data_IF_747799606075
#
_entry.id   IF_747799606075
#
_cell.length_a   1.000
_cell.length_b   1.000
_cell.length_c   1.000
_cell.angle_alpha   90.00
_cell.angle_beta   90.00
_cell.angle_gamma   90.00
#
_symmetry.space_group_name_H-M   'P 1'
#
loop_
_entity.id
_entity.type
_entity.pdbx_description
1 polymer ?
#
# COMPACT_ATOMS: atom_id res chain seq x y z
N UNK A 1 4.51 1.62 -23.97
CA UNK A 1 3.28 2.06 -23.64
C UNK A 1 2.64 1.09 -22.34
N UNK A 2 2.25 1.25 -21.28
CA UNK A 2 1.44 0.50 -20.16
C UNK A 2 0.22 -0.11 -21.19
N UNK A 3 0.27 -1.45 -21.23
CA UNK A 3 -1.58 -2.02 -21.36
C UNK A 3 -2.42 -1.96 -20.42
N UNK A 4 -4.12 -1.65 -21.15
CA UNK A 4 -4.87 -1.27 -20.11
C UNK A 4 -4.82 -2.42 -18.92
N UNK A 5 -5.21 -3.42 -19.27
CA UNK A 5 -5.30 -4.73 -18.89
C UNK A 5 -4.02 -4.86 -17.55
N UNK A 6 -2.82 -4.35 -17.69
CA UNK A 6 -2.08 -4.77 -17.03
C UNK A 6 -2.19 -2.89 -15.87
N UNK A 7 -2.60 -2.12 -16.38
CA UNK A 7 -2.71 -0.93 -15.69
C UNK A 7 -4.15 -1.31 -15.04
N UNK A 8 -5.27 -1.89 -15.21
CA UNK A 8 -6.19 -1.78 -14.43
C UNK A 8 -6.07 -3.22 -13.19
N UNK A 9 -5.22 -4.32 -13.83
CA UNK A 9 -4.79 -4.72 -12.76
C UNK A 9 -3.88 -4.40 -11.43
N UNK A 10 -3.14 -3.36 -12.08
CA UNK A 10 -1.86 -3.11 -11.19
C UNK A 10 -3.18 -1.74 -10.14
N UNK A 11 -3.88 -1.30 -10.63
CA UNK A 11 -5.27 -0.35 -10.26
C UNK A 11 -5.57 -1.02 -9.13
N UNK A 12 -6.42 -2.55 -9.41
CA UNK A 12 -7.11 -3.16 -8.52
C UNK A 12 -5.87 -3.68 -7.09
N UNK A 13 -4.62 -3.81 -7.79
CA UNK A 13 -3.89 -4.47 -6.71
C UNK A 13 -3.80 -3.13 -5.41
N UNK A 14 -3.37 -1.78 -5.81
CA UNK A 14 -3.11 -0.76 -5.31
C UNK A 14 -4.79 -0.60 -4.76
N UNK A 15 -5.96 -0.45 -4.96
CA UNK A 15 -6.99 -0.53 -3.93
C UNK A 15 -7.04 -1.58 -2.90
N UNK A 16 -6.64 -2.84 -2.96
CA UNK A 16 -6.49 -3.94 -1.99
C UNK A 16 -5.50 -3.91 -1.37
N UNK A 17 -4.07 -3.22 -1.67
CA UNK A 17 -3.33 -2.36 -0.80
C UNK A 17 -3.67 -1.34 0.31
N UNK A 18 -4.97 -0.43 -0.68
CA UNK A 18 -5.36 0.64 0.68
C UNK A 18 -6.43 0.20 1.68
N UNK A 19 -7.54 -0.55 0.96
CA UNK A 19 -7.93 -1.13 2.31
C UNK A 19 -7.92 -2.09 3.02
N UNK A 20 -6.58 -2.84 2.63
CA UNK A 20 -6.09 -3.71 4.00
C UNK A 20 -5.61 -3.04 5.31
N UNK A 21 -5.80 -3.47 6.05
CA UNK A 21 -5.23 -2.46 7.88
C UNK A 21 -3.68 -2.71 7.87
N UNK A 22 -3.52 -1.79 7.75
CA UNK A 22 -1.52 -1.46 7.86
C UNK A 22 -1.71 -0.75 9.13
N UNK A 23 -0.21 -0.21 8.97
CA UNK A 23 0.65 0.95 10.06
C UNK A 23 -0.65 2.15 9.26
N UNK A 24 -0.22 2.58 8.42
CA UNK A 24 -1.24 3.52 8.06
C UNK A 24 -1.89 4.15 8.14
N UNK A 25 -3.20 3.51 7.55
CA UNK A 25 -4.09 3.30 8.05
C UNK A 25 -4.90 3.50 9.29
N UNK A 26 -3.95 2.29 10.23
CA UNK A 26 -3.98 2.55 12.20
C UNK A 26 -3.73 3.93 12.22
N UNK A 27 -3.12 4.30 11.94
CA UNK A 27 -2.28 5.45 12.26
C UNK A 27 -3.11 6.80 12.28
N UNK A 28 -3.97 7.04 11.05
CA UNK A 28 -4.85 7.90 10.17
C UNK A 28 -6.18 7.78 11.32
N UNK A 29 -6.85 6.21 11.45
CA UNK A 29 -8.13 6.26 12.02
C UNK A 29 -7.75 6.39 13.60
N UNK A 30 -7.02 6.30 13.95
CA UNK A 30 -6.48 6.69 15.40
C UNK A 30 -6.46 7.97 15.24
N UNK A 31 -5.77 8.63 14.47
CA UNK A 31 -5.43 10.46 14.85
C UNK A 31 -6.96 10.77 14.37
N UNK A 32 -7.46 9.94 13.77
CA UNK A 32 -8.86 10.95 13.22
C UNK A 32 -9.68 10.76 14.16
N UNK A 33 -10.38 9.70 15.19
CA UNK A 33 -10.97 9.71 15.81
C UNK A 33 -10.33 9.80 17.36
N UNK A 34 -8.97 10.16 17.70
CA UNK A 34 -8.59 10.99 18.49
C UNK A 34 -8.93 12.75 18.63
N UNK A 35 -8.18 13.10 17.70
CA UNK A 35 -8.35 14.54 17.47
C UNK A 35 -9.27 14.98 16.53
N UNK A 36 -9.95 14.53 15.47
CA UNK A 36 -11.06 14.79 14.62
C UNK A 36 -10.73 15.09 13.26
N UNK A 37 -11.04 15.26 12.49
CA UNK A 37 -10.70 15.18 10.66
C UNK A 37 -9.82 16.01 10.16
N UNK A 38 -9.54 17.46 10.97
CA UNK A 38 -8.36 17.86 10.52
C UNK A 38 -6.87 17.77 11.06
N UNK A 39 -6.82 16.55 12.13
CA UNK A 39 -5.55 15.72 12.24
C UNK A 39 -5.44 14.56 11.26
N UNK A 40 -6.73 14.17 11.44
CA UNK A 40 -6.40 13.02 10.36
C UNK A 40 -6.18 13.09 8.86
N UNK A 41 -6.85 14.55 8.41
CA UNK A 41 -5.88 15.41 7.13
C UNK A 41 -4.52 15.24 7.42
N UNK A 42 -4.16 15.83 8.48
CA UNK A 42 -2.90 16.29 8.20
C UNK A 42 -1.84 15.22 8.42
N UNK A 43 -2.58 14.56 9.32
CA UNK A 43 -1.92 12.98 9.10
C UNK A 43 -1.70 12.32 8.03
N UNK A 44 -2.66 12.33 6.78
CA UNK A 44 -2.67 11.57 5.89
C UNK A 44 -1.64 12.50 4.84
N UNK A 45 -1.39 13.78 4.61
CA UNK A 45 -0.60 14.51 4.02
C UNK A 45 1.02 13.96 4.91
N UNK A 46 1.13 13.55 5.88
CA UNK A 46 2.39 13.09 6.01
C UNK A 46 2.56 11.90 5.46
N UNK A 47 1.71 10.99 5.65
CA UNK A 47 1.91 9.28 5.05
C UNK A 47 2.04 9.61 3.71
N UNK A 48 1.33 10.23 2.89
CA UNK A 48 1.29 10.65 1.75
C UNK A 48 2.82 11.17 1.06
N UNK A 49 2.94 11.93 1.75
CA UNK A 49 4.57 12.43 1.43
C UNK A 49 5.51 11.05 1.79
N UNK A 50 5.39 10.15 2.79
CA UNK A 50 6.47 9.17 3.02
C UNK A 50 6.02 7.95 1.93
N UNK A 51 4.98 8.06 1.26
CA UNK A 51 4.54 7.22 0.13
C UNK A 51 4.92 7.45 -0.96
N UNK A 52 5.04 9.00 -1.08
CA UNK A 52 5.71 9.49 -2.45
C UNK A 52 7.22 9.00 -2.75
N UNK A 53 8.13 9.19 -1.52
CA UNK A 53 9.20 8.76 -1.29
C UNK A 53 9.72 6.99 -1.55
N UNK A 54 8.48 6.55 -1.08
CA UNK A 54 8.55 5.12 -1.67
C UNK A 54 8.40 5.11 -3.10
N UNK A 55 7.43 5.49 -3.85
CA UNK A 55 7.38 6.02 -5.17
C UNK A 55 8.32 5.92 -6.02
N UNK A 56 9.13 7.09 -5.33
CA UNK A 56 9.76 7.79 -6.68
C UNK A 56 11.37 6.92 -5.83
N UNK A 57 12.00 6.70 -4.82
CA UNK A 57 12.77 5.41 -4.94
C UNK A 57 12.53 3.98 -5.79
N UNK A 58 11.17 3.37 -5.90
CA UNK A 58 11.13 2.36 -6.68
C UNK A 58 11.00 2.78 -7.96
N UNK A 59 10.73 3.65 -8.72
CA UNK A 59 11.41 4.08 -9.88
C UNK A 59 12.16 4.33 -10.44
N UNK A 60 12.74 5.17 -9.63
CA UNK A 60 14.42 5.30 -9.83
C UNK A 60 15.35 4.37 -9.80
N UNK A 61 15.09 3.59 -8.63
CA UNK A 61 15.99 2.68 -7.92
C UNK A 61 15.65 1.32 -8.83
N UNK A 62 14.40 1.00 -9.54
CA UNK A 62 14.40 -0.51 -10.82
C UNK A 62 14.90 0.44 -11.74
N UNK A 63 14.81 1.64 -12.36
CA UNK A 63 15.41 2.11 -13.87
C UNK A 63 16.70 1.45 -13.73
N UNK A 64 17.49 1.99 -12.89
CA UNK A 64 19.25 2.19 -12.61
C UNK A 64 19.26 0.41 -12.14
N UNK A 65 18.61 -0.45 -11.83
CA UNK A 65 19.13 -1.98 -11.58
C UNK A 65 18.88 -2.50 -12.61
N UNK A 66 17.65 -2.56 -13.28
CA UNK A 66 17.94 -2.98 -14.79
C UNK A 66 18.80 -2.20 -15.90
N UNK A 67 18.96 -1.07 -15.50
CA UNK A 67 20.18 -0.72 -16.53
C UNK A 67 21.52 -1.18 -15.94
N UNK A 68 21.37 -2.05 -15.00
CA UNK A 68 23.09 -2.39 -14.68
C UNK A 68 22.83 -3.87 -14.39
N UNK A 69 22.13 -4.15 -14.04
CA UNK A 69 22.24 -5.98 -13.90
C UNK A 69 20.50 -6.58 -14.35
N UNK A 70 20.77 -7.06 -15.62
CA UNK A 70 19.67 -7.37 -16.35
C UNK A 70 18.57 -8.40 -15.33
N UNK A 71 19.55 -9.12 -15.18
CA UNK A 71 19.10 -10.69 -14.36
C UNK A 71 18.82 -10.92 -13.31
N UNK A 72 18.68 -9.19 -12.89
CA UNK A 72 18.17 -8.82 -11.20
C UNK A 72 16.57 -8.61 -11.09
N UNK A 73 15.85 -8.71 -12.75
CA UNK A 73 14.60 -8.74 -12.73
C UNK A 73 14.18 -10.35 -12.35
N UNK A 74 14.65 -11.08 -12.45
CA UNK A 74 14.25 -12.76 -12.29
C UNK A 74 14.48 -12.49 -10.86
N UNK A 75 15.23 -12.48 -10.09
CA UNK A 75 15.86 -12.16 -8.45
C UNK A 75 14.56 -11.47 -7.56
N UNK A 76 14.52 -9.93 -8.07
CA UNK A 76 13.32 -9.67 -7.51
C UNK A 76 11.83 -9.73 -7.63
N UNK A 77 11.43 -10.59 -9.16
CA UNK A 77 10.26 -11.59 -9.28
C UNK A 77 10.05 -12.66 -8.44
N UNK A 78 11.30 -13.39 -8.43
CA UNK A 78 10.76 -14.31 -7.77
C UNK A 78 10.54 -13.84 -5.47
N UNK A 79 11.94 -12.91 -5.59
CA UNK A 79 11.50 -12.79 -3.81
C UNK A 79 10.20 -12.17 -3.41
N UNK A 80 9.29 -11.33 -4.89
CA UNK A 80 8.30 -10.79 -4.71
C UNK A 80 7.39 -11.84 -4.84
N UNK A 81 7.03 -12.74 -5.74
CA UNK A 81 6.47 -14.21 -5.18
C UNK A 81 6.33 -14.62 -3.76
N UNK A 82 7.18 -15.09 -3.56
CA UNK A 82 7.55 -15.62 -2.59
C UNK A 82 6.57 -14.67 -0.96
N UNK A 83 6.94 -13.28 -0.89
CA UNK A 83 6.91 -12.21 0.21
C UNK A 83 5.11 -12.69 -0.38
N UNK A 84 4.83 -12.25 -1.56
CA UNK A 84 3.26 -12.17 -1.71
C UNK A 84 2.10 -13.35 -1.36
N UNK A 85 3.42 -14.48 -1.49
CA UNK A 85 2.62 -16.00 -0.88
C UNK A 85 2.57 -15.71 0.67
N UNK A 86 3.80 -15.16 1.51
CA UNK A 86 3.72 -14.63 2.98
C UNK A 86 2.51 -13.82 3.66
N UNK A 87 2.75 -13.24 2.60
CA UNK A 87 1.99 -11.90 3.47
C UNK A 87 0.26 -12.43 2.86
N UNK A 88 0.15 -13.10 1.95
CA UNK A 88 -1.47 -13.86 1.85
C UNK A 88 -1.64 -14.76 3.36
N UNK A 89 -0.81 -15.50 3.16
CA UNK A 89 -0.56 -16.38 4.93
C UNK A 89 -0.89 -15.60 5.63
N UNK A 90 0.00 -14.53 6.39
CA UNK A 90 0.00 -13.78 7.48
C UNK A 90 -1.20 -13.40 7.79
N UNK A 91 -1.70 -12.42 6.50
CA UNK A 91 -2.83 -11.91 6.43
C UNK A 91 -4.26 -12.68 6.79
N UNK A 92 -3.71 -13.69 6.12
CA UNK A 92 -5.14 -15.01 6.26
C UNK A 92 -5.20 -15.72 8.10
N UNK A 93 -3.82 -15.66 8.41
CA UNK A 93 -4.01 -16.21 9.59
C UNK A 93 -4.11 -15.33 10.86
N UNK A 94 -3.72 -13.71 10.31
CA UNK A 94 -3.71 -12.84 12.02
C UNK A 94 -4.94 -11.95 11.48
N UNK A 95 -6.56 -12.68 11.14
CA UNK A 95 -6.85 -12.35 11.57
C UNK A 95 -7.80 -11.43 12.64
N UNK A 96 -7.22 -11.13 13.83
CA UNK A 96 -7.72 -10.47 14.84
C UNK A 96 -8.07 -9.21 14.51
N UNK A 97 -9.60 -8.92 15.21
CA UNK A 97 -9.66 -7.28 15.04
C UNK A 97 -8.55 -6.24 15.69
N UNK A 98 -8.29 -5.33 14.97
CA UNK A 98 -7.69 -4.04 15.25
C UNK A 98 -8.45 -4.02 16.70
N UNK A 99 -7.25 -4.69 17.83
CA UNK A 99 -7.67 -4.36 19.52
C UNK A 99 -7.12 -3.15 20.09
N UNK A 100 -8.53 -1.87 20.29
CA UNK A 100 -8.38 -0.51 20.84
C UNK A 100 -7.05 -0.59 21.40
N UNK A 101 -6.02 -0.06 21.20
CA UNK A 101 -4.82 1.10 21.57
C UNK A 101 -5.43 1.98 22.51
N UNK A 102 -4.78 2.10 23.49
CA UNK A 102 -5.23 3.72 23.97
C UNK A 102 -5.33 5.07 23.04
N UNK A 103 -6.04 5.64 23.36
CA UNK A 103 -6.71 6.85 22.70
C UNK A 103 -5.17 7.51 22.44
N UNK A 104 -4.41 7.83 21.38
CA UNK A 104 -2.89 8.83 21.47
C UNK A 104 -3.38 9.88 21.72
N UNK A 105 -2.53 10.82 22.58
CA UNK A 105 -2.55 11.85 23.10
C UNK A 105 -2.45 12.77 22.27
N UNK A 106 -3.01 14.06 22.31
CA UNK A 106 -3.22 14.91 21.24
C UNK A 106 -1.70 15.87 21.28
N UNK A 107 -1.62 15.84 20.06
CA UNK A 107 -0.42 16.47 19.10
C UNK A 107 -0.49 17.45 18.33
N UNK A 108 0.27 18.19 18.18
CA UNK A 108 0.30 19.33 17.23
C UNK A 108 0.41 18.76 15.36
N UNK A 109 -0.11 20.14 14.97
CA UNK A 109 0.04 20.30 13.36
C UNK A 109 1.43 19.20 12.54
N UNK A 110 2.50 19.70 12.76
CA UNK A 110 4.18 19.36 12.71
C UNK A 110 4.23 17.83 13.47
N UNK A 111 3.85 17.38 14.63
CA UNK A 111 3.84 16.25 15.34
C UNK A 111 2.98 15.13 14.57
N UNK A 112 1.68 15.44 14.03
CA UNK A 112 0.79 14.49 13.40
C UNK A 112 1.64 14.23 11.70
N UNK A 113 2.21 15.51 11.21
CA UNK A 113 2.45 15.54 9.82
C UNK A 113 3.52 14.19 9.97
N UNK A 114 5.12 14.56 10.93
CA UNK A 114 6.02 13.80 11.35
C UNK A 114 5.68 12.77 11.25
N UNK A 115 5.43 12.24 12.23
CA UNK A 115 4.35 11.02 12.55
C UNK A 115 4.08 9.90 11.56
N UNK A 116 3.23 10.84 10.62
CA UNK A 116 2.46 10.45 9.72
C UNK A 116 3.84 9.85 8.25
N UNK A 117 4.41 11.13 8.20
CA UNK A 117 5.87 10.96 6.93
C UNK A 117 6.48 9.21 7.28
N UNK A 118 6.91 8.81 9.02
CA UNK A 118 7.79 7.86 9.43
C UNK A 118 6.81 6.53 9.57
N UNK A 119 5.72 6.78 10.01
CA UNK A 119 4.98 5.88 9.62
C UNK A 119 4.55 5.04 8.27
N UNK A 120 4.54 5.97 7.37
CA UNK A 120 4.80 5.42 6.01
C UNK A 120 6.03 4.93 5.21
N UNK A 121 7.05 5.68 5.73
CA UNK A 121 8.54 5.30 5.25
C UNK A 121 9.39 3.70 6.29
N UNK A 122 8.52 3.42 7.10
CA UNK A 122 8.90 2.62 8.04
C UNK A 122 7.92 1.46 7.87
N UNK A 123 6.74 1.66 7.12
CA UNK A 123 5.81 0.82 6.71
C UNK A 123 6.24 -0.06 5.92
N UNK A 124 6.10 -1.76 6.13
CA UNK A 124 6.93 -3.17 5.58
C UNK A 124 6.17 -3.02 4.58
N UNK A 125 4.93 -3.10 4.98
CA UNK A 125 3.89 -3.26 4.03
C UNK A 125 3.74 -2.30 2.39
N UNK A 126 3.97 -0.94 2.34
CA UNK A 126 4.21 -0.25 1.27
C UNK A 126 5.63 -0.47 1.15
N UNK A 127 6.96 -0.66 1.75
CA UNK A 127 8.36 -0.76 1.05
C UNK A 127 8.44 -2.63 0.40
N UNK A 128 7.09 -3.35 0.74
CA UNK A 128 7.48 -4.64 0.04
C UNK A 128 6.39 -4.79 -1.42
N UNK A 129 5.32 -4.36 -1.44
CA UNK A 129 4.81 -3.57 -2.36
C UNK A 129 5.94 -3.15 -3.08
N UNK A 130 6.31 -1.78 -3.22
CA UNK A 130 7.34 -1.20 -4.09
C UNK A 130 8.26 -2.32 -4.43
N UNK A 131 9.01 -3.01 -3.60
CA UNK A 131 9.74 -3.66 -4.04
C UNK A 131 9.74 -5.27 -5.31
N UNK A 132 8.46 -6.00 -4.27
CA UNK A 132 7.60 -7.08 -4.60
C UNK A 132 6.95 -6.66 -6.19
N UNK A 133 6.12 -6.35 -5.70
CA UNK A 133 4.91 -6.16 -6.22
C UNK A 133 5.18 -5.00 -8.02
N UNK A 134 5.59 -3.75 -7.57
CA UNK A 134 5.59 -2.85 -8.23
C UNK A 134 6.21 -3.12 -9.52
N UNK A 135 7.55 -3.71 -10.24
CA UNK A 135 8.17 -4.17 -11.07
C UNK A 135 7.35 -5.36 -11.79
N UNK A 136 6.54 -5.62 -11.60
CA UNK A 136 5.69 -6.73 -12.81
C UNK A 136 5.34 -6.35 -13.32
N UNK A 137 5.03 -4.91 -12.95
CA UNK A 137 3.95 -4.16 -14.19
C UNK A 137 4.56 -2.83 -15.16
N UNK A 138 6.09 -3.05 -15.06
CA UNK A 138 7.23 -2.57 -15.87
C UNK A 138 7.70 -3.47 -16.54
N UNK A 139 7.47 -3.35 -17.79
CA UNK A 139 7.59 -4.15 -19.22
C UNK A 139 9.03 -3.35 -19.35
N UNK A 140 10.46 -3.40 -19.54
CA UNK A 140 11.25 -3.00 -20.09
C UNK A 140 11.30 -2.78 -22.04
N UNK A 141 10.22 -4.21 -22.56
CA UNK A 141 10.24 -4.14 -24.06
C UNK A 141 9.36 -3.14 -24.41
N UNK A 142 8.52 -2.43 -23.65
CA UNK A 142 7.69 -1.84 -24.16
C UNK A 142 7.85 0.14 -23.96
N UNK A 143 9.11 0.19 -23.78
CA UNK A 143 9.27 1.48 -23.28
C UNK A 143 10.32 2.02 -22.76
N UNK A 144 10.58 2.90 -21.80
CA UNK A 144 10.89 3.62 -20.85
C UNK A 144 10.54 3.19 -19.73
N UNK A 145 11.48 2.40 -18.78
CA UNK A 145 10.84 1.79 -17.05
C UNK A 145 10.62 3.14 -16.54
N UNK A 146 11.49 4.10 -16.55
CA UNK A 146 11.27 5.22 -15.67
C UNK A 146 9.97 5.66 -15.97
N UNK A 147 9.57 6.16 -17.54
CA UNK A 147 8.51 6.86 -17.71
C UNK A 147 7.33 5.55 -17.25
N UNK A 148 7.00 4.35 -17.37
CA UNK A 148 5.74 3.24 -16.55
C UNK A 148 6.01 3.59 -14.95
N UNK A 149 7.05 3.77 -14.42
CA UNK A 149 7.23 3.82 -13.47
C UNK A 149 6.52 4.94 -12.91
N UNK A 150 6.66 6.30 -12.94
CA UNK A 150 5.71 7.26 -12.68
C UNK A 150 4.93 7.38 -12.77
N UNK A 151 4.01 6.49 -14.39
CA UNK A 151 2.50 6.91 -14.30
C UNK A 151 2.05 5.78 -13.72
N UNK A 152 2.10 4.39 -13.10
CA UNK A 152 2.29 3.53 -12.50
C UNK A 152 2.46 4.07 -10.69
N UNK A 153 3.05 4.93 -10.49
CA UNK A 153 3.36 5.69 -9.63
C UNK A 153 2.28 6.78 -9.18
N UNK A 154 2.14 7.47 -9.95
CA UNK A 154 1.44 8.26 -9.94
C UNK A 154 -0.50 7.54 -9.58
N UNK A 155 -0.52 6.93 -10.46
CA UNK A 155 -1.99 6.21 -10.25
C UNK A 155 -1.73 5.10 -9.05
N UNK A 156 -0.91 5.01 -8.01
CA UNK A 156 -0.75 4.45 -7.07
C UNK A 156 -1.46 5.57 -5.84
N UNK A 157 -0.64 6.46 -5.86
CA UNK A 157 -0.90 7.75 -4.97
C UNK A 157 -2.02 7.84 -5.06
N UNK A 158 -2.68 8.36 -6.41
CA UNK A 158 -4.21 8.79 -6.50
C UNK A 158 -4.97 7.81 -5.82
N UNK A 159 -5.07 6.51 -6.22
CA UNK A 159 -5.76 5.80 -5.36
C UNK A 159 -5.54 4.90 -3.90
N UNK A 160 -4.68 5.44 -3.67
CA UNK A 160 -4.37 5.29 -1.81
C UNK A 160 -4.34 6.40 -1.24
N UNK A 161 -4.19 7.51 -1.76
CA UNK A 161 -4.56 8.95 -0.79
C UNK A 161 -6.02 9.23 -0.90
N UNK A 162 -6.71 8.39 -2.62
CA UNK A 162 -8.09 8.68 -2.58
C UNK A 162 -9.05 7.73 -1.25
N UNK A 163 -8.40 6.55 -1.42
CA UNK A 163 -9.08 5.74 -0.16
C UNK A 163 -8.82 6.38 1.08
N UNK A 164 -7.30 6.36 1.56
CA UNK A 164 -7.21 6.90 2.58
C UNK A 164 -7.98 8.22 3.19
N UNK A 165 -7.88 8.95 2.57
CA UNK A 165 -9.01 9.99 2.48
C UNK A 165 -10.32 9.99 2.92
N UNK A 166 -10.62 8.87 2.00
CA UNK A 166 -12.10 8.25 2.36
C UNK A 166 -12.10 7.71 3.72
N UNK A 167 -11.19 6.82 4.28
CA UNK A 167 -11.52 6.44 5.64
C UNK A 167 -11.32 7.36 6.60
N UNK A 168 -10.04 8.75 6.73
CA UNK A 168 -10.14 9.87 7.36
C UNK A 168 -11.33 10.32 7.42
N UNK A 169 -12.21 10.52 6.39
CA UNK A 169 -13.58 11.40 6.46
C UNK A 169 -14.51 10.26 6.78
N UNK A 170 -14.64 8.82 6.91
CA UNK A 170 -15.76 7.90 8.09
C UNK A 170 -15.45 8.02 9.22
N UNK A 171 -13.91 8.15 9.35
CA UNK A 171 -13.44 6.87 10.66
C UNK A 171 -13.92 8.14 11.90
N UNK A 172 -14.01 9.76 11.76
CA UNK A 172 -15.09 10.79 12.36
C UNK A 172 -16.31 10.32 12.76
N UNK A 173 -17.25 9.77 12.12
CA UNK A 173 -18.41 9.62 11.62
C UNK A 173 -18.53 7.99 12.45
N UNK A 174 -17.57 7.16 12.10
CA UNK A 174 -17.50 5.95 12.56
C UNK A 174 -17.68 5.55 13.80
N UNK A 175 -16.74 6.35 14.44
CA UNK A 175 -17.27 6.78 16.31
C UNK A 175 -18.48 6.62 17.05
N UNK A 176 -19.37 7.58 16.25
CA UNK A 176 -21.01 7.82 16.20
C UNK A 176 -22.10 6.53 15.84
N UNK A 177 -21.38 5.58 14.88
CA UNK A 177 -21.96 4.55 14.84
C UNK A 177 -21.70 3.02 14.85
N UNK A 178 -20.02 2.64 15.04
CA UNK A 178 -19.75 1.03 14.82
C UNK A 178 -19.08 0.85 16.63
N UNK A 179 -19.72 1.19 17.29
CA UNK A 179 -19.10 1.08 18.84
C UNK A 179 -19.05 -0.94 18.31
N UNK A 180 -19.26 -1.75 17.10
CA UNK A 180 -19.66 -3.20 16.99
C UNK A 180 -19.18 -3.34 15.79
N UNK A 181 -18.20 -3.70 15.17
CA UNK A 181 -17.85 -3.82 13.37
C UNK A 181 -16.72 -4.59 13.34
N UNK A 182 -16.90 -5.16 14.40
CA UNK A 182 -15.61 -6.62 14.27
C UNK A 182 -15.91 -7.05 12.88
N UNK A 183 -17.10 -7.80 12.24
CA UNK A 183 -17.03 -8.69 11.27
C UNK A 183 -16.42 -7.95 10.11
N UNK A 184 -16.46 -6.48 9.71
CA UNK A 184 -15.62 -6.02 8.54
C UNK A 184 -14.61 -6.52 8.31
N UNK A 185 -13.70 -6.01 9.62
CA UNK A 185 -12.35 -6.09 9.55
C UNK A 185 -11.58 -7.52 9.24
N UNK A 186 -12.57 -8.74 9.68
CA UNK A 186 -12.11 -9.91 9.13
C UNK A 186 -12.43 -10.20 7.49
N UNK A 187 -13.75 -9.72 7.25
CA UNK A 187 -13.91 -10.28 5.79
C UNK A 187 -13.03 -9.32 4.82
N UNK A 188 -12.55 -7.93 5.00
CA UNK A 188 -11.78 -7.46 4.17
C UNK A 188 -9.96 -8.11 4.51
N UNK A 189 -9.74 -8.95 5.26
CA UNK A 189 -8.66 -9.34 5.47
C UNK A 189 -8.88 -10.68 4.54
N UNK A 190 -9.54 -11.41 4.38
CA UNK A 190 -9.59 -12.73 3.84
C UNK A 190 -9.95 -12.21 2.46
N UNK A 191 -10.57 -11.41 1.93
CA UNK A 191 -10.87 -10.81 0.40
C UNK A 191 -9.43 -10.43 -0.12
N UNK A 192 -8.39 -9.96 0.96
CA UNK A 192 -7.17 -9.74 1.09
C UNK A 192 -6.19 -10.69 0.72
N UNK A 193 -6.10 -11.52 1.67
CA UNK A 193 -5.49 -12.70 1.70
C UNK A 193 -5.77 -13.38 0.10
N UNK A 194 -6.83 -13.28 -0.68
CA UNK A 194 -7.27 -13.74 -1.88
C UNK A 194 -6.79 -13.18 -2.79
N UNK A 195 -6.37 -12.11 -2.87
CA UNK A 195 -6.03 -11.19 -3.65
C UNK A 195 -4.32 -11.36 -4.30
N UNK A 196 -3.61 -11.40 -2.69
CA UNK A 196 -2.21 -11.70 -2.78
C UNK A 196 -1.80 -12.75 -3.42
N UNK A 197 -2.58 -13.96 -2.35
CA UNK A 197 -2.50 -15.23 -3.10
C UNK A 197 -2.78 -15.93 -4.31
N UNK A 198 -3.34 -15.08 -5.55
CA UNK A 198 -3.68 -14.85 -6.97
C UNK A 198 -2.59 -14.12 -7.70
N UNK A 199 -2.24 -13.35 -7.02
CA UNK A 199 -1.05 -12.50 -7.80
C UNK A 199 0.20 -12.92 -7.66
N UNK A 200 0.72 -13.88 -6.42
CA UNK A 200 1.70 -15.04 -5.92
C UNK A 200 1.75 -15.89 -7.04
N UNK A 201 0.18 -16.79 -7.32
CA UNK A 201 0.79 -17.66 -8.21
C UNK A 201 0.69 -17.22 -9.75
N UNK A 202 0.10 -16.02 -9.99
CA UNK A 202 0.08 -15.58 -11.50
C UNK A 202 1.97 -15.07 -11.65
N UNK A 203 2.84 -14.55 -11.04
CA UNK A 203 3.68 -14.24 -10.82
C UNK A 203 4.92 -15.63 -10.76
N UNK A 204 4.20 -16.65 -10.34
CA UNK A 204 5.05 -18.06 -10.52
C UNK A 204 5.04 -18.57 -12.21
N UNK A 205 3.23 -18.31 -12.54
CA UNK A 205 3.42 -18.79 -13.82
C UNK A 205 3.38 -18.02 -14.87
N UNK A 206 3.80 -16.87 -14.77
CA UNK A 206 3.92 -16.20 -16.24
C UNK A 206 5.21 -16.13 -16.10
N UNK A 207 5.51 -17.12 -17.05
CA UNK A 207 6.94 -17.38 -18.13
C UNK A 207 7.32 -16.02 -18.86
N UNK A 208 8.85 -16.00 -18.79
CA UNK A 208 9.39 -14.71 -19.72
C UNK A 208 8.65 -15.13 -21.25
N UNK A 209 7.93 -14.25 -21.85
CA UNK A 209 7.34 -14.19 -23.27
C UNK A 209 8.88 -12.93 -23.33
#
# INVERSE_FOLDING_TARGET
MIALDTWLLFAAACVALAITPGPNLVYLVARTVAQGRRAGLVSLAGTTTGFVGHVLAAALGLSALLAAIPVAYDAVRYAGAAYLAWLAWTTWRDAKPLAGGSAPAPASAGTLYRAGVLTSVLNPKVALFQLALFPQFVDPARGSVLAQSLVLGATQIVIVAGCDTLCVLAAADLKRRFAGASRWAVWSKRLLAGVFGTLAVRLVLESRR
#
